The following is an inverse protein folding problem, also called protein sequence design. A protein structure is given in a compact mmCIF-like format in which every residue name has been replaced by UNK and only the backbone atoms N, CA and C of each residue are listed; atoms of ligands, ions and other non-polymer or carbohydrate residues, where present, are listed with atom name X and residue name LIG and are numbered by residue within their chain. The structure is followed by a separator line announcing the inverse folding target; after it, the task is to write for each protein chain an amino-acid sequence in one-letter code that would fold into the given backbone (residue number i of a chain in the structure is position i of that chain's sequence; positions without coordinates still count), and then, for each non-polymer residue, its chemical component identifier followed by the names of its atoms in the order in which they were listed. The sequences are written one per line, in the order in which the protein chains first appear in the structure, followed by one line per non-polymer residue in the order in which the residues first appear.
data_IF_384414206876
#
_entry.id   IF_384414206876
#
_cell.length_a   1.000
_cell.length_b   1.000
_cell.length_c   1.000
_cell.angle_alpha   90.00
_cell.angle_beta   90.00
_cell.angle_gamma   90.00
#
_symmetry.space_group_name_H-M   'P 1'
#
loop_
_entity.id
_entity.type
_entity.pdbx_description
1 polymer ?
#
# COMPACT_ATOMS: atom_id res chain seq x y z
N UNK A 1 16.12 -14.03 -15.98
CA UNK A 1 15.29 -13.31 -14.80
C UNK A 1 15.06 -12.12 -15.02
N UNK A 2 14.53 -11.59 -16.12
CA UNK A 2 14.15 -10.02 -15.62
C UNK A 2 13.13 -9.70 -14.67
N UNK A 3 12.40 -9.18 -13.51
CA UNK A 3 11.44 -9.18 -12.95
C UNK A 3 10.42 -8.15 -13.61
N UNK A 4 10.13 -8.32 -14.80
CA UNK A 4 9.26 -7.31 -15.58
C UNK A 4 8.31 -6.94 -14.42
N UNK A 5 8.38 -5.86 -13.70
CA UNK A 5 7.53 -4.60 -12.76
C UNK A 5 7.78 -3.79 -12.43
N UNK A 6 8.70 -3.39 -13.19
CA UNK A 6 9.65 -1.63 -12.86
C UNK A 6 8.16 -1.03 -13.75
N UNK A 7 7.06 -0.42 -12.95
CA UNK A 7 6.31 0.11 -13.75
C UNK A 7 6.61 1.84 -13.08
N UNK A 8 6.90 2.35 -14.42
CA UNK A 8 7.46 3.55 -14.39
C UNK A 8 6.20 4.30 -13.91
N UNK A 9 5.57 4.58 -12.48
CA UNK A 9 4.98 5.16 -11.90
C UNK A 9 5.52 6.14 -11.25
N UNK A 10 5.37 7.37 -12.24
CA UNK A 10 5.91 8.80 -11.43
C UNK A 10 6.42 8.68 -10.07
N UNK A 11 7.13 9.81 -9.69
CA UNK A 11 7.47 10.04 -8.35
C UNK A 11 7.06 9.46 -7.46
N UNK A 12 7.40 7.85 -6.55
CA UNK A 12 7.02 7.74 -5.24
C UNK A 12 6.97 8.61 -4.24
N UNK A 13 5.98 9.28 -3.61
CA UNK A 13 6.06 9.47 -2.49
C UNK A 13 6.95 9.77 -1.52
N UNK A 14 7.91 10.25 -0.94
CA UNK A 14 8.55 10.04 0.07
C UNK A 14 8.32 10.94 0.99
N UNK A 15 7.10 10.85 2.01
CA UNK A 15 6.56 11.55 2.80
C UNK A 15 5.69 11.02 3.65
N UNK A 16 4.75 11.96 4.83
CA UNK A 16 3.99 11.50 5.60
C UNK A 16 2.50 10.79 4.88
N UNK A 17 2.41 9.85 5.63
CA UNK A 17 0.93 9.42 4.90
C UNK A 17 -0.04 9.86 5.58
N UNK A 18 -1.10 10.65 4.16
CA UNK A 18 -2.36 11.01 4.53
C UNK A 18 -3.89 10.26 4.94
N UNK A 19 -4.47 10.64 5.42
CA UNK A 19 -5.57 10.30 5.84
C UNK A 19 -6.43 9.50 4.64
N UNK A 20 -6.25 10.38 3.53
CA UNK A 20 -6.83 9.67 2.13
C UNK A 20 -6.32 8.01 1.74
N UNK A 21 -4.63 8.60 1.85
CA UNK A 21 -4.18 7.43 1.52
C UNK A 21 -4.27 5.88 2.13
N UNK A 22 -4.37 6.08 3.64
CA UNK A 22 -4.94 5.47 4.70
C UNK A 22 -6.04 4.43 4.28
N UNK A 23 -6.97 5.43 4.07
CA UNK A 23 -8.49 4.61 3.67
C UNK A 23 -8.58 4.21 2.75
N UNK A 24 -8.20 4.57 1.66
CA UNK A 24 -7.63 3.53 0.35
C UNK A 24 -6.93 2.26 0.73
N UNK A 25 -5.63 2.12 1.32
CA UNK A 25 -5.32 1.02 2.00
C UNK A 25 -6.28 0.39 2.79
N UNK A 26 -6.74 1.16 3.97
CA UNK A 26 -7.67 0.28 4.90
C UNK A 26 -9.31 -0.45 3.39
N UNK A 27 -9.72 -0.17 2.76
CA UNK A 27 -10.83 -0.06 2.45
C UNK A 27 -9.63 -1.32 1.17
N UNK A 28 -8.68 -1.50 0.63
CA UNK A 28 -8.26 -2.33 0.13
C UNK A 28 -7.88 -3.74 0.86
N UNK A 29 -7.16 -3.49 1.77
CA UNK A 29 -7.46 -4.90 2.75
C UNK A 29 -8.47 -5.51 3.54
N UNK A 30 -9.80 -4.25 3.49
CA UNK A 30 -11.09 -4.92 3.73
C UNK A 30 -11.42 -5.84 2.78
N UNK A 31 -11.24 -5.26 1.78
CA UNK A 31 -11.80 -6.17 0.62
C UNK A 31 -10.51 -7.42 0.17
N UNK A 32 -9.84 -7.53 0.14
CA UNK A 32 -8.72 -8.05 -0.44
C UNK A 32 -7.86 -9.30 0.68
N UNK A 33 -7.99 -8.57 2.16
CA UNK A 33 -7.09 -8.86 2.84
C UNK A 33 -5.72 -8.43 2.72
N UNK A 34 -4.78 -8.26 3.91
CA UNK A 34 -3.49 -7.90 4.13
C UNK A 34 -2.19 -8.57 3.34
N UNK A 35 -2.71 -9.28 2.00
CA UNK A 35 -1.82 -10.28 1.61
C UNK A 35 -1.09 -9.51 0.18
N UNK A 36 -2.27 -8.70 -0.38
CA UNK A 36 -1.86 -8.48 -1.79
C UNK A 36 -1.72 -7.37 -2.04
N UNK A 37 -0.21 -6.36 -1.70
CA UNK A 37 0.15 -5.08 -1.92
C UNK A 37 0.64 -4.55 -2.87
N UNK A 38 1.04 -5.09 -3.65
CA UNK A 38 1.65 -5.35 -5.26
C UNK A 38 0.21 -4.96 -6.09
N UNK A 39 -0.71 -5.17 -5.88
CA UNK A 39 -2.50 -5.05 -6.88
C UNK A 39 -2.34 -3.65 -6.66
N UNK A 40 -2.40 -2.71 -4.92
CA UNK A 40 -2.31 -1.76 -4.46
C UNK A 40 -1.67 -0.65 -5.86
N UNK A 41 -0.54 -0.79 -5.99
CA UNK A 41 0.55 0.09 -7.28
C UNK A 41 -0.04 -0.39 -8.56
N UNK A 42 -0.30 -1.96 -9.08
CA UNK A 42 -0.93 -2.26 -10.19
C UNK A 42 -2.43 -1.50 -10.56
N UNK A 43 -3.25 -1.70 -9.72
CA UNK A 43 -4.35 -0.79 -9.65
C UNK A 43 -4.29 1.04 -9.85
N UNK A 44 -3.00 1.56 -9.84
CA UNK A 44 -3.09 2.46 -9.57
C UNK A 44 -3.89 3.56 -8.20
N UNK A 45 -3.91 2.90 -7.82
CA UNK A 45 -4.62 3.11 -5.97
C UNK A 45 -4.54 4.18 -5.32
N UNK A 46 -3.07 4.11 -5.24
CA UNK A 46 -1.83 4.76 -4.36
C UNK A 46 -0.95 5.34 -5.29
N UNK A 47 0.22 6.39 -4.73
CA UNK A 47 1.62 6.82 -5.53
C UNK A 47 2.69 6.21 -4.44
N UNK A 48 2.17 4.75 -3.68
CA UNK A 48 2.82 4.25 -3.14
C UNK A 48 3.56 2.79 -3.44
N UNK A 49 4.64 2.23 -2.85
CA UNK A 49 4.88 1.41 -3.36
C UNK A 49 4.46 -0.15 -1.97
N UNK A 50 4.08 -1.13 -3.20
CA UNK A 50 3.94 -2.48 -1.94
C UNK A 50 4.57 -2.41 -0.73
N UNK A 51 5.88 -2.34 -0.41
CA UNK A 51 6.54 -2.22 0.61
C UNK A 51 6.17 -1.16 1.88
N UNK A 52 5.73 -0.11 0.96
CA UNK A 52 5.39 1.04 2.02
C UNK A 52 4.07 0.78 2.75
N UNK A 53 2.84 0.54 1.43
CA UNK A 53 1.66 -0.46 1.93
C UNK A 53 2.10 -1.06 3.24
N UNK A 54 2.23 -2.25 2.97
CA UNK A 54 2.56 -3.24 3.90
C UNK A 54 3.56 -2.61 5.06
N UNK A 55 4.04 -1.71 5.23
CA UNK A 55 5.10 -1.13 6.09
C UNK A 55 3.86 -0.17 7.08
N UNK A 56 2.77 0.98 6.72
CA UNK A 56 1.92 1.17 6.94
C UNK A 56 0.80 0.61 7.68
N UNK A 57 0.35 -0.46 6.81
CA UNK A 57 -0.60 -1.39 7.80
C UNK A 57 -0.07 -2.18 8.66
N UNK A 58 0.43 -2.41 9.01
CA UNK A 58 1.52 -3.31 10.19
C UNK A 58 1.77 -2.16 11.10
N UNK A 59 2.54 -1.02 11.18
CA UNK A 59 2.95 -0.40 12.15
C UNK A 59 1.55 0.69 12.22
N UNK A 60 0.31 1.19 11.98
CA UNK A 60 -0.20 2.23 12.07
C UNK A 60 -1.67 1.68 11.63
N UNK A 61 -2.11 1.01 10.41
CA UNK A 61 -3.56 1.04 10.12
C UNK A 61 -4.17 -0.57 11.07
N UNK A 62 -3.35 -1.74 11.36
CA UNK A 62 -4.33 -3.13 11.73
C UNK A 62 -4.61 -3.24 12.67
N UNK A 63 -5.66 -3.39 13.00
CA UNK A 63 -6.53 -3.17 14.02
C UNK A 63 -6.33 -4.25 14.82
N UNK A 64 -6.03 -5.56 14.47
CA UNK A 64 -5.72 -6.85 15.45
C UNK A 64 -4.26 -6.61 16.38
N UNK A 65 -3.79 -4.92 16.48
CA UNK A 65 -2.57 -4.85 17.16
C UNK A 65 -3.48 -4.90 18.21
N UNK A 66 -3.80 -5.30 19.33
CA UNK A 66 -4.24 -5.08 20.41
C UNK A 66 -3.91 -4.92 21.11
N UNK A 67 -3.68 -3.43 22.48
CA UNK A 67 -3.10 -3.38 23.07
C UNK A 67 -3.33 -4.16 24.32
#
# INVERSE_FOLDING_TARGET
MRRVYDHDMGEIKKGPWKAEEDEVLMKHVKKYGPKDWSSIRSKGLLQRTGKSCRLRWVNKLRPDLKK
#
